data_IF_246335880113
#
_entry.id   IF_246335880113
#
_cell.length_a   1.000
_cell.length_b   1.000
_cell.length_c   1.000
_cell.angle_alpha   90.00
_cell.angle_beta   90.00
_cell.angle_gamma   90.00
#
_symmetry.space_group_name_H-M   'P 1'
#
loop_
_entity.id
_entity.type
_entity.pdbx_description
1 polymer ?
#
# COMPACT_ATOMS: atom_id res chain seq x y z
N UNK A 1 -2.85 8.25 -27.91
CA UNK A 1 -2.36 7.02 -26.41
C UNK A 1 -4.02 6.69 -25.54
N UNK A 2 -4.49 5.65 -25.87
CA UNK A 2 -5.25 5.27 -25.14
C UNK A 2 -5.25 5.07 -23.68
N UNK A 3 -6.04 5.49 -22.58
CA UNK A 3 -5.68 5.93 -21.39
C UNK A 3 -5.84 4.15 -20.82
N UNK A 4 -5.10 3.25 -20.40
CA UNK A 4 -5.37 1.94 -19.60
C UNK A 4 -6.34 1.98 -19.09
N UNK A 5 -7.00 0.97 -19.22
CA UNK A 5 -8.48 0.32 -18.51
C UNK A 5 -7.65 0.52 -16.67
N UNK A 6 -8.79 0.88 -16.22
CA UNK A 6 -8.98 0.91 -14.86
C UNK A 6 -8.22 -0.67 -14.54
N UNK A 7 -8.78 -1.54 -14.55
CA UNK A 7 -8.41 -3.11 -14.34
C UNK A 7 -6.88 -3.52 -14.54
N UNK A 8 -6.93 -3.05 -16.20
CA UNK A 8 -5.67 -3.64 -16.28
C UNK A 8 -4.54 -2.74 -15.36
N UNK A 9 -4.56 -1.42 -14.60
CA UNK A 9 -3.73 -0.78 -13.77
C UNK A 9 -3.82 -1.94 -12.72
N UNK A 10 -4.76 -2.39 -12.02
CA UNK A 10 -4.90 -3.06 -10.79
C UNK A 10 -4.45 -4.41 -10.95
N UNK A 11 -4.40 -5.13 -12.21
CA UNK A 11 -3.64 -6.14 -12.76
C UNK A 11 -2.58 -6.63 -12.76
N UNK A 12 -1.81 -5.42 -13.35
CA UNK A 12 -0.42 -5.22 -13.52
C UNK A 12 0.16 -5.23 -11.96
N UNK A 13 -0.34 -4.13 -10.96
CA UNK A 13 0.06 -4.48 -9.44
C UNK A 13 0.00 -5.30 -9.08
N UNK A 14 -1.16 -6.11 -9.24
CA UNK A 14 -1.22 -7.30 -8.55
C UNK A 14 -0.13 -8.45 -8.61
N UNK A 15 -0.01 -8.72 -10.28
CA UNK A 15 0.96 -9.76 -10.90
C UNK A 15 2.25 -9.03 -10.31
N UNK A 16 2.50 -7.54 -10.26
CA UNK A 16 3.52 -7.57 -9.66
C UNK A 16 3.95 -8.37 -8.31
N UNK A 17 2.84 -7.49 -7.64
CA UNK A 17 2.84 -8.54 -5.84
C UNK A 17 2.91 -9.57 -6.26
N UNK A 18 2.71 -10.16 -6.91
CA UNK A 18 3.05 -12.28 -7.16
C UNK A 18 4.43 -12.31 -7.27
N UNK A 19 4.53 -11.60 -8.32
CA UNK A 19 5.82 -11.87 -8.98
C UNK A 19 7.47 -11.51 -8.17
N UNK A 20 6.89 -10.75 -6.91
CA UNK A 20 7.89 -9.70 -6.32
C UNK A 20 7.94 -9.71 -4.87
N UNK A 21 7.08 -10.88 -4.43
CA UNK A 21 6.33 -11.05 -3.31
C UNK A 21 7.64 -10.98 -2.25
N UNK A 22 8.66 -11.21 -2.31
CA UNK A 22 9.78 -10.73 -1.10
C UNK A 22 9.76 -9.20 -1.22
N UNK A 23 9.43 -8.73 -2.11
CA UNK A 23 10.09 -7.08 -2.62
C UNK A 23 8.85 -6.12 -1.66
N UNK A 24 7.58 -7.11 -2.34
CA UNK A 24 6.28 -6.42 -1.38
C UNK A 24 6.44 -6.28 0.13
N UNK A 25 6.94 -7.41 0.39
CA UNK A 25 7.10 -7.84 1.93
C UNK A 25 8.21 -6.73 2.53
N UNK A 26 9.19 -6.80 1.70
CA UNK A 26 9.95 -5.90 2.36
C UNK A 26 9.53 -4.07 2.34
N UNK A 27 8.91 -3.70 0.84
CA UNK A 27 8.33 -2.24 1.32
C UNK A 27 7.59 -2.44 2.08
N UNK A 28 6.61 -3.02 2.53
CA UNK A 28 5.45 -3.14 3.65
C UNK A 28 6.29 -3.14 5.07
N UNK A 29 7.19 -3.95 5.13
CA UNK A 29 8.20 -3.54 6.77
C UNK A 29 8.65 -2.44 6.49
N UNK A 30 9.31 -2.18 5.46
CA UNK A 30 9.92 -0.77 5.44
C UNK A 30 8.76 0.66 6.28
N UNK A 31 7.99 0.65 5.14
CA UNK A 31 6.43 1.57 5.12
C UNK A 31 6.04 1.48 6.67
N UNK A 32 6.02 0.44 6.97
CA UNK A 32 6.04 0.47 8.78
C UNK A 32 7.25 1.00 9.48
N UNK A 33 8.44 0.58 9.39
CA UNK A 33 9.77 1.59 10.06
C UNK A 33 8.92 2.83 10.33
N UNK A 34 8.88 3.87 8.31
CA UNK A 34 8.84 5.04 8.61
C UNK A 34 7.56 5.63 9.12
N UNK A 35 6.02 4.71 9.56
CA UNK A 35 5.05 5.02 10.44
C UNK A 35 5.40 5.32 11.40
N UNK A 36 5.94 4.41 12.10
CA UNK A 36 6.64 4.10 13.39
C UNK A 36 7.38 5.37 13.93
N UNK A 37 8.46 5.76 13.21
CA UNK A 37 9.66 6.91 13.26
C UNK A 37 8.71 8.20 13.10
N UNK A 38 7.35 8.26 13.13
CA UNK A 38 7.02 9.48 13.22
C UNK A 38 7.02 10.24 11.51
N UNK A 39 7.08 9.93 10.33
CA UNK A 39 7.05 10.22 9.06
C UNK A 39 5.28 10.40 9.08
N UNK A 40 5.03 11.70 8.34
CA UNK A 40 3.86 12.24 8.25
C UNK A 40 3.15 12.03 7.25
N UNK A 41 4.43 11.39 5.78
CA UNK A 41 3.72 11.18 5.18
C UNK A 41 4.54 10.58 4.09
N UNK A 42 4.44 9.37 3.93
CA UNK A 42 5.45 8.02 3.60
C UNK A 42 5.46 7.85 1.90
N UNK A 43 6.45 8.15 1.40
CA UNK A 43 6.33 8.63 -0.14
C UNK A 43 7.23 7.07 -0.63
N UNK A 44 7.13 7.32 -1.88
CA UNK A 44 7.97 5.82 -2.43
C UNK A 44 10.12 5.96 -2.52
N UNK A 45 10.34 7.59 -2.04
CA UNK A 45 11.57 7.97 -2.22
C UNK A 45 12.10 7.70 -1.02
N UNK A 46 11.50 7.70 0.19
CA UNK A 46 11.47 7.71 1.68
C UNK A 46 11.64 5.76 1.89
N UNK A 47 11.63 5.05 1.22
CA UNK A 47 11.10 3.52 1.52
C UNK A 47 12.76 3.05 0.93
N UNK A 48 13.24 4.09 -0.19
CA UNK A 48 14.58 3.74 -1.15
C UNK A 48 15.40 4.29 -0.22
N UNK A 49 15.25 5.29 0.57
CA UNK A 49 16.23 6.18 0.86
C UNK A 49 16.58 4.89 2.52
N UNK A 50 15.67 4.65 3.09
CA UNK A 50 16.02 3.46 4.51
C UNK A 50 16.13 2.34 4.16
N UNK A 51 16.04 1.57 2.71
CA UNK A 51 16.84 0.69 2.39
C UNK A 51 17.97 0.45 2.40
N UNK A 52 18.40 1.72 1.49
CA UNK A 52 19.83 2.05 1.07
C UNK A 52 20.54 2.08 2.48
N UNK A 53 20.07 2.90 3.67
CA UNK A 53 20.79 3.16 4.56
C UNK A 53 20.89 1.61 5.45
N UNK A 54 20.07 0.89 5.37
CA UNK A 54 20.14 -0.27 5.57
C UNK A 54 20.75 -1.46 5.41
N UNK A 55 21.47 -0.74 4.11
CA UNK A 55 22.36 -2.01 3.38
C UNK A 55 21.33 -3.17 2.86
N UNK A 56 19.89 -2.80 2.88
CA UNK A 56 19.38 -3.63 2.63
C UNK A 56 19.13 -3.61 0.76
N UNK A 57 19.49 -5.38 0.02
CA UNK A 57 19.61 -5.00 -1.36
C UNK A 57 17.96 -4.74 -2.00
N UNK A 58 18.43 -3.93 -2.91
CA UNK A 58 16.80 -3.11 -3.49
C UNK A 58 16.51 -3.66 -5.27
N UNK A 59 17.14 -4.97 -5.61
CA UNK A 59 17.13 -5.56 -6.59
C UNK A 59 15.66 -6.21 -6.77
N UNK A 60 15.13 -6.08 -6.14
CA UNK A 60 13.76 -6.91 -5.80
C UNK A 60 12.83 -5.79 -6.42
N UNK A 61 13.05 -4.83 -6.23
CA UNK A 61 12.27 -3.50 -6.01
C UNK A 61 12.52 -2.19 -7.02
N UNK A 62 13.57 -2.72 -8.05
CA UNK A 62 13.68 -2.07 -8.91
C UNK A 62 12.94 -1.28 -9.72
N UNK A 63 11.76 -1.95 -9.96
CA UNK A 63 10.55 -1.57 -10.81
C UNK A 63 10.15 -0.72 -9.55
N UNK A 64 9.53 -1.00 -8.51
CA UNK A 64 9.06 0.12 -8.01
C UNK A 64 9.18 1.32 -7.97
N UNK A 65 10.97 2.07 -8.18
CA UNK A 65 11.61 2.40 -7.67
C UNK A 65 11.10 3.79 -9.01
N UNK A 66 10.70 3.52 -10.10
CA UNK A 66 10.69 4.43 -11.25
C UNK A 66 9.02 3.79 -11.51
N UNK A 67 8.12 3.75 -10.70
CA UNK A 67 6.74 3.39 -11.08
C UNK A 67 5.93 4.02 -9.70
N UNK A 68 5.17 5.00 -9.93
CA UNK A 68 4.07 5.97 -9.39
C UNK A 68 2.99 5.08 -9.22
N UNK A 69 2.69 4.42 -10.65
CA UNK A 69 1.22 3.80 -10.64
C UNK A 69 1.68 2.44 -9.75
N UNK A 70 2.80 1.77 -9.92
CA UNK A 70 2.95 0.54 -8.83
C UNK A 70 3.21 1.11 -7.47
N UNK A 71 3.70 2.34 -6.98
CA UNK A 71 3.72 2.75 -5.55
C UNK A 71 2.09 2.85 -5.56
N UNK A 72 1.25 3.10 -6.28
CA UNK A 72 0.06 3.88 -5.90
C UNK A 72 -0.81 2.34 -5.89
N UNK A 73 -0.96 1.52 -6.16
CA UNK A 73 -1.72 0.28 -6.53
C UNK A 73 -0.70 -0.52 -4.94
N UNK A 74 0.40 -0.65 -4.87
CA UNK A 74 0.88 -0.89 -3.46
C UNK A 74 0.31 -0.32 -2.35
N UNK A 75 1.08 0.76 -1.88
CA UNK A 75 0.01 1.61 -1.20
C UNK A 75 -1.32 1.36 -0.41
N UNK A 76 -2.20 1.16 -1.71
CA UNK A 76 -3.73 0.70 -1.58
C UNK A 76 -3.68 -0.69 -1.04
N UNK A 77 -3.13 -1.90 -1.46
CA UNK A 77 -3.30 -3.14 -0.37
C UNK A 77 -2.34 -2.66 0.56
N UNK A 78 -1.14 -2.72 1.03
CA UNK A 78 -0.77 -2.23 2.18
C UNK A 78 -1.60 -1.74 2.98
N UNK A 79 -2.50 -1.01 3.07
CA UNK A 79 -3.49 -0.46 4.15
C UNK A 79 -4.80 -1.53 3.88
N UNK A 80 -4.88 -1.81 2.93
CA UNK A 80 -6.43 -3.22 3.33
C UNK A 80 -5.54 -4.14 4.10
N UNK A 81 -4.41 -4.49 3.95
CA UNK A 81 -3.79 -5.21 4.73
C UNK A 81 -3.08 -5.14 6.18
N UNK A 82 -2.81 -4.16 6.18
CA UNK A 82 -2.52 -3.40 7.32
C UNK A 82 -3.05 -1.86 7.88
N UNK A 83 -4.50 -1.54 8.14
CA UNK A 83 -4.82 -0.34 8.33
C UNK A 83 -4.27 0.95 9.10
N UNK A 84 -3.32 0.59 9.96
CA UNK A 84 -2.41 1.59 10.81
C UNK A 84 -1.36 2.08 9.94
N UNK A 85 -1.06 1.45 8.68
CA UNK A 85 -0.46 2.11 7.77
C UNK A 85 -0.83 3.81 6.66
N UNK A 86 -2.28 3.63 7.40
CA UNK A 86 -3.35 4.73 6.75
C UNK A 86 -2.80 5.80 7.49
N UNK A 87 -2.23 6.10 8.81
CA UNK A 87 -2.01 6.83 9.29
C UNK A 87 -1.02 7.60 8.37
N UNK A 88 -0.01 7.44 7.99
CA UNK A 88 1.02 8.01 6.98
C UNK A 88 1.24 8.40 5.07
N UNK A 89 -0.13 7.42 4.90
CA UNK A 89 0.03 7.32 3.56
C UNK A 89 -1.44 8.11 3.30
N UNK A 90 -1.40 8.76 2.22
CA UNK A 90 -1.72 9.79 1.26
C UNK A 90 -2.86 9.49 0.38
N UNK A 91 -4.00 9.15 -0.16
CA UNK A 91 -4.38 9.13 -1.30
C UNK A 91 -5.29 9.72 -2.00
N UNK A 92 -5.35 9.77 -3.17
CA UNK A 92 -6.54 10.20 -4.45
C UNK A 92 -7.32 9.19 -4.76
N UNK A 93 -8.68 9.94 -4.88
CA UNK A 93 -9.44 8.90 -5.51
C UNK A 93 -9.31 8.64 -6.68
N UNK A 94 -9.31 7.91 -7.45
CA UNK A 94 -8.76 6.92 -9.01
C UNK A 94 -9.89 6.26 -9.67
N UNK A 95 -10.00 6.67 -11.18
CA UNK A 95 -11.32 5.74 -11.90
C UNK A 95 -11.12 4.14 -11.43
N UNK A 96 -9.74 3.35 -10.48
CA UNK A 96 -9.14 2.04 -10.50
C UNK A 96 -10.44 2.03 -8.82
N UNK A 97 -10.39 2.77 -8.21
CA UNK A 97 -11.09 2.91 -7.03
C UNK A 97 -12.59 2.93 -7.03
N UNK A 98 -12.92 3.65 -8.10
CA UNK A 98 -14.39 3.38 -8.35
C UNK A 98 -15.51 2.17 -9.05
N UNK A 99 -14.17 1.45 -9.93
CA UNK A 99 -14.89 0.61 -11.11
C UNK A 99 -14.22 -0.87 -10.99
N UNK A 100 -13.35 -0.88 -9.70
CA UNK A 100 -12.42 -2.42 -9.80
C UNK A 100 -12.98 -2.63 -8.68
N UNK A 101 -13.34 -4.17 -7.96
CA UNK A 101 -12.74 -4.35 -6.59
C UNK A 101 -11.18 -5.14 -6.31
N UNK A 102 -10.59 -3.74 -5.41
CA UNK A 102 -9.06 -4.14 -5.40
C UNK A 102 -8.92 -5.76 -4.94
N UNK A 103 -9.64 -6.01 -4.16
CA UNK A 103 -9.72 -7.51 -2.87
C UNK A 103 -9.72 -8.59 -3.71
N UNK A 104 -11.49 -8.40 -4.56
CA UNK A 104 -11.03 -9.66 -5.33
C UNK A 104 -10.03 -9.77 -6.46
N UNK A 105 -9.78 -8.30 -7.20
CA UNK A 105 -8.35 -8.64 -8.34
C UNK A 105 -7.11 -9.13 -7.46
N UNK A 106 -6.67 -9.33 -6.30
CA UNK A 106 -6.06 -9.61 -5.12
C UNK A 106 -6.27 -11.08 -5.17
N UNK A 107 -7.62 -11.33 -5.05
CA UNK A 107 -7.41 -12.78 -4.39
C UNK A 107 -7.42 -13.61 -6.13
N UNK A 108 -7.93 -13.31 -7.01
CA UNK A 108 -7.81 -13.82 -8.06
C UNK A 108 -5.97 -13.97 -8.62
N UNK A 109 -5.70 -12.82 -8.47
CA UNK A 109 -3.88 -12.81 -9.01
C UNK A 109 -3.27 -13.54 -8.09
N UNK A 110 -3.07 -12.95 -7.00
CA UNK A 110 -1.88 -13.46 -5.59
C UNK A 110 -2.47 -14.25 -4.67
N UNK A 111 -3.45 -14.59 -4.43
CA UNK A 111 -3.71 -15.06 -2.97
C UNK A 111 -5.31 -15.34 -3.06
N UNK A 112 -5.80 -16.23 -3.13
CA UNK A 112 -7.27 -16.68 -2.74
C UNK A 112 -7.91 -16.54 -1.42
N UNK A 113 -6.90 -16.93 -0.27
CA UNK A 113 -7.34 -17.10 1.10
C UNK A 113 -6.77 -15.89 1.52
N UNK A 114 -6.34 -14.74 1.29
CA UNK A 114 -6.00 -13.71 1.71
C UNK A 114 -7.35 -13.10 2.13
N UNK A 115 -7.56 -12.78 3.38
CA UNK A 115 -8.24 -11.99 4.78
C UNK A 115 -7.62 -10.20 4.59
N UNK A 116 -8.87 -9.03 3.96
CA UNK A 116 -8.42 -7.78 4.50
C UNK A 116 -8.54 -7.35 5.94
N UNK A 117 -7.96 -6.82 6.47
CA UNK A 117 -8.46 -5.94 7.32
C UNK A 117 -9.61 -4.51 7.12
N UNK A 118 -9.08 -4.19 5.89
CA UNK A 118 -9.67 -3.03 5.63
C UNK A 118 -10.16 -3.72 4.16
N UNK A 119 -11.14 -3.42 3.25
CA UNK A 119 -11.70 -3.36 2.10
C UNK A 119 -11.22 -2.37 1.13
N UNK A 120 -11.10 -1.21 1.38
CA UNK A 120 -10.20 -0.32 0.92
C UNK A 120 -9.34 0.69 1.77
N UNK A 121 -8.77 1.74 0.91
CA UNK A 121 -7.86 2.70 1.76
C UNK A 121 -9.27 3.97 2.55
N UNK A 122 -10.26 3.57 2.11
CA UNK A 122 -10.89 4.44 2.80
C UNK A 122 -11.08 4.03 3.93
N UNK A 123 -11.98 2.82 4.11
CA UNK A 123 -12.09 2.02 5.48
C UNK A 123 -10.84 1.90 5.72
N UNK A 124 -9.99 1.97 5.59
CA UNK A 124 -8.64 1.63 6.39
C UNK A 124 -8.28 3.25 7.32
N UNK A 125 -8.17 4.47 6.22
CA UNK A 125 -8.41 5.76 7.14
C UNK A 125 -9.15 5.81 8.28
N UNK A 126 -10.91 5.19 7.88
CA UNK A 126 -11.69 5.86 8.71
C UNK A 126 -11.36 4.83 10.29
N UNK A 127 -10.77 3.82 10.10
CA UNK A 127 -10.48 2.94 10.92
C UNK A 127 -9.51 3.58 11.78
N UNK A 128 -8.81 3.89 11.42
CA UNK A 128 -7.42 5.14 11.82
C UNK A 128 -7.95 5.91 12.63
N UNK A 129 -8.88 6.47 11.83
CA UNK A 129 -9.50 7.85 12.68
C UNK A 129 -10.51 7.31 14.35
N UNK A 130 -11.36 6.21 13.87
CA UNK A 130 -11.95 6.08 14.66
C UNK A 130 -10.76 5.37 15.99
N UNK A 131 -9.71 4.56 15.98
CA UNK A 131 -8.98 4.59 16.76
C UNK A 131 -8.10 5.82 17.62
N UNK A 132 -7.74 6.38 16.99
CA UNK A 132 -7.33 8.00 17.64
C UNK A 132 -8.43 8.62 17.99
N UNK A 133 -9.64 9.22 17.60
CA UNK A 133 -10.38 9.35 18.91
C UNK A 133 -11.08 8.51 20.04
N UNK A 134 -10.85 7.20 20.12
CA UNK A 134 -10.94 6.75 21.08
C UNK A 134 -9.88 6.72 22.24
N UNK A 135 -8.88 6.19 21.85
CA UNK A 135 -7.46 7.09 22.40
C UNK A 135 -7.62 8.08 22.84
N UNK A 136 -8.10 9.55 22.52
CA UNK A 136 -8.23 10.00 23.18
C UNK A 136 -9.17 10.50 23.82
N UNK A 137 -10.22 9.64 23.69
CA UNK A 137 -11.09 9.76 24.86
C UNK A 137 -10.84 9.20 25.62
N UNK A 138 -10.21 7.95 26.11
CA UNK A 138 -9.76 7.51 27.31
C UNK A 138 -8.79 7.67 27.81
N UNK A 139 -8.15 8.88 27.15
CA UNK A 139 -6.83 9.89 28.12
C UNK A 139 -7.15 10.63 28.41
N UNK A 140 -8.72 11.33 27.76
CA UNK A 140 -8.84 12.60 28.45
C UNK A 140 -9.70 11.72 30.00
#
# INVERSE_FOLDING_TARGET
>A
MSARDPQDIVDYGCYWIRDHWRGFKLIMHLTHIEVENGNPCVQRGDIFNLARRRGLGVSDVREFRRDNTLWSIISRYMVMLRPKLARSLNFRTTEYDKCVDLADRWREIVNPNTFFLANSWREAKDAVAIEDATSQILRG
#
